data_IF_699848410960
#
_entry.id   IF_699848410960
#
_cell.length_a   1.000
_cell.length_b   1.000
_cell.length_c   1.000
_cell.angle_alpha   90.00
_cell.angle_beta   90.00
_cell.angle_gamma   90.00
#
_symmetry.space_group_name_H-M   'P 1'
#
loop_
_entity.id
_entity.type
_entity.pdbx_description
1 polymer ?
#
# COMPACT_ATOMS: atom_id res chain seq x y z
N UNK A 1 -18.03 7.38 17.92
CA UNK A 1 -17.12 6.74 17.10
C UNK A 1 -17.51 5.41 16.86
N UNK A 2 -18.10 4.64 15.75
CA UNK A 2 -18.52 3.41 15.67
C UNK A 2 -17.22 2.13 15.89
N UNK A 3 -17.28 1.25 16.66
CA UNK A 3 -16.71 -0.39 15.96
C UNK A 3 -16.45 -0.38 14.80
N UNK A 4 -17.23 -0.29 13.97
CA UNK A 4 -17.11 -0.70 12.33
C UNK A 4 -15.82 0.48 11.61
N UNK A 5 -16.10 1.94 12.00
CA UNK A 5 -15.62 3.15 11.76
C UNK A 5 -13.92 2.69 12.28
N UNK A 6 -14.03 2.15 13.48
CA UNK A 6 -12.47 1.86 14.39
C UNK A 6 -11.70 0.66 13.32
N UNK A 7 -12.49 -0.26 12.82
CA UNK A 7 -12.07 -1.34 12.53
C UNK A 7 -11.78 -1.03 11.14
N UNK A 8 -12.52 -0.05 10.18
CA UNK A 8 -11.84 0.72 8.58
C UNK A 8 -10.48 1.40 9.08
N UNK A 9 -10.31 1.76 9.79
CA UNK A 9 -9.29 3.11 9.80
C UNK A 9 -8.50 2.40 10.21
N UNK A 10 -8.30 1.24 11.18
CA UNK A 10 -7.44 0.74 11.64
C UNK A 10 -6.56 -0.50 9.85
N UNK A 11 -7.47 -1.10 9.42
CA UNK A 11 -7.35 -1.73 8.49
C UNK A 11 -6.48 -0.61 7.49
N UNK A 12 -7.30 0.63 7.31
CA UNK A 12 -6.56 1.60 6.18
C UNK A 12 -4.88 1.96 6.87
N UNK A 13 -4.77 2.29 7.82
CA UNK A 13 -3.70 2.71 8.65
C UNK A 13 -2.43 1.50 8.41
N UNK A 14 -3.11 0.17 8.43
CA UNK A 14 -2.57 -1.09 8.35
C UNK A 14 -1.86 -1.18 7.06
N UNK A 15 -2.76 -1.18 6.05
CA UNK A 15 -2.24 -0.73 4.59
C UNK A 15 -0.66 0.15 4.30
N UNK A 16 -1.39 1.42 4.87
CA UNK A 16 -0.68 2.66 4.68
C UNK A 16 1.06 1.89 5.30
N UNK A 17 0.99 1.41 6.35
CA UNK A 17 1.94 0.94 6.85
C UNK A 17 3.22 0.21 6.24
N UNK A 18 1.88 -0.82 5.51
CA UNK A 18 3.02 -1.72 4.54
C UNK A 18 3.47 -0.97 3.55
N UNK A 19 2.86 0.14 2.78
CA UNK A 19 3.37 0.44 2.04
C UNK A 19 4.40 1.21 2.05
N UNK A 20 4.58 1.76 3.25
CA UNK A 20 5.79 2.23 3.83
C UNK A 20 6.64 1.69 3.78
N UNK A 21 6.33 0.67 4.50
CA UNK A 21 7.38 -0.52 5.09
C UNK A 21 8.04 -0.80 3.35
N UNK A 22 7.04 -1.57 2.51
CA UNK A 22 7.85 -1.81 1.13
C UNK A 22 8.53 -0.61 0.72
N UNK A 23 8.11 0.57 0.19
CA UNK A 23 8.91 2.00 -0.22
C UNK A 23 9.72 1.89 0.52
N UNK A 24 10.28 2.16 2.08
CA UNK A 24 11.33 2.29 2.64
C UNK A 24 12.63 1.14 2.27
N UNK A 25 12.21 -0.70 1.66
CA UNK A 25 13.21 -1.56 1.66
C UNK A 25 13.41 -1.18 0.01
N UNK A 26 12.70 -0.92 -0.71
CA UNK A 26 13.12 -0.85 -2.09
C UNK A 26 13.99 0.42 -1.99
N UNK A 27 13.48 1.40 -1.61
CA UNK A 27 14.32 2.79 -1.71
C UNK A 27 16.06 2.43 -1.12
N UNK A 28 15.81 2.05 0.05
CA UNK A 28 16.73 1.46 0.29
C UNK A 28 17.72 0.39 -0.38
N UNK A 29 17.25 -0.48 -0.85
CA UNK A 29 18.02 -0.75 -1.88
C UNK A 29 18.64 -0.24 -3.30
N UNK A 30 17.72 0.73 -3.56
CA UNK A 30 18.33 1.85 -4.76
C UNK A 30 19.26 2.34 -4.58
N UNK A 31 19.25 2.65 -2.96
CA UNK A 31 20.62 3.80 -3.17
C UNK A 31 21.83 3.36 -2.13
N UNK A 32 21.19 1.93 -2.59
CA UNK A 32 22.65 1.17 -1.94
C UNK A 32 22.90 0.17 -2.93
N UNK A 33 23.81 0.80 -4.22
CA UNK A 33 23.89 0.01 -5.23
C UNK A 33 25.40 -1.15 -5.05
N UNK A 34 25.58 -0.54 -3.81
CA UNK A 34 26.77 -1.27 -4.04
C UNK A 34 27.03 -2.97 -3.19
N UNK A 35 25.56 -2.88 -2.77
CA UNK A 35 25.16 -3.89 -1.99
C UNK A 35 24.63 -4.19 -3.15
N UNK A 36 24.14 -4.13 -3.95
CA UNK A 36 22.99 -4.96 -4.78
C UNK A 36 24.08 -6.02 -5.42
N UNK A 37 24.97 -5.25 -5.75
CA UNK A 37 26.24 -6.62 -6.66
C UNK A 37 26.89 -7.52 -6.20
N UNK A 38 26.23 -7.59 -4.46
CA UNK A 38 26.91 -8.64 -3.63
C UNK A 38 25.71 -9.59 -2.90
N UNK A 39 24.48 -9.62 -3.06
CA UNK A 39 23.36 -10.01 -3.20
C UNK A 39 22.52 -10.36 -4.19
N UNK A 40 23.12 -12.36 -4.22
CA UNK A 40 22.10 -12.48 -5.19
C UNK A 40 20.83 -12.76 -5.30
N UNK A 41 20.33 -12.70 -3.60
CA UNK A 41 18.84 -12.52 -4.04
C UNK A 41 18.23 -11.38 -4.08
N UNK A 42 19.07 -10.26 -4.16
CA UNK A 42 18.58 -8.73 -4.14
C UNK A 42 17.40 -8.96 -4.89
N UNK A 43 17.43 -9.37 -6.11
CA UNK A 43 15.46 -9.20 -7.06
C UNK A 43 14.62 -9.48 -6.58
N UNK A 44 14.72 -10.41 -5.70
CA UNK A 44 13.59 -11.71 -5.13
C UNK A 44 13.16 -10.48 -4.22
N UNK A 45 14.27 -10.03 -3.65
CA UNK A 45 13.64 -9.42 -2.22
C UNK A 45 12.83 -7.78 -3.06
N UNK A 46 13.80 -7.33 -3.83
CA UNK A 46 13.20 -6.47 -3.94
C UNK A 46 11.04 -6.48 -4.94
N UNK A 47 11.14 -7.93 -5.60
CA UNK A 47 9.88 -8.17 -5.96
C UNK A 47 9.24 -8.68 -5.21
N UNK A 48 9.60 -9.10 -3.76
CA UNK A 48 8.75 -9.00 -2.46
C UNK A 48 8.46 -7.63 -2.74
N UNK A 49 9.06 -6.57 -2.23
CA UNK A 49 8.82 -5.74 -1.38
C UNK A 49 7.87 -4.85 -2.47
N UNK A 50 8.13 -5.22 -3.87
CA UNK A 50 6.75 -4.72 -4.61
C UNK A 50 5.40 -5.20 -3.99
N UNK A 51 5.44 -7.00 -4.89
CA UNK A 51 4.19 -7.11 -4.11
C UNK A 51 3.52 -6.57 -3.11
N UNK A 52 4.52 -6.90 -1.64
CA UNK A 52 3.76 -6.55 -0.75
C UNK A 52 2.98 -4.69 -0.67
N UNK A 53 3.89 -3.86 -1.26
CA UNK A 53 3.47 -2.55 -1.94
C UNK A 53 2.11 -2.28 -2.72
N UNK A 54 2.02 -3.66 -3.41
CA UNK A 54 1.25 -3.27 -4.89
C UNK A 54 -0.30 -4.04 -4.20
N UNK A 55 -0.37 -5.23 -3.23
CA UNK A 55 -1.32 -5.77 -2.27
C UNK A 55 -1.81 -4.78 -1.57
N UNK A 56 -1.14 -3.96 -0.63
CA UNK A 56 -1.44 -3.09 0.47
C UNK A 56 -2.11 -2.17 -0.32
N UNK A 57 -1.52 -1.98 -1.65
CA UNK A 57 -2.39 -0.68 -2.18
C UNK A 57 -3.61 -1.16 -2.81
N UNK A 58 -3.69 -2.31 -3.49
CA UNK A 58 -4.87 -2.68 -3.56
C UNK A 58 -6.04 -2.57 -2.75
N UNK A 59 -5.66 -3.37 -1.42
CA UNK A 59 -6.59 -3.74 -0.84
C UNK A 59 -7.17 -2.17 -0.01
N UNK A 60 -6.19 -1.02 0.07
CA UNK A 60 -6.45 0.06 0.67
C UNK A 60 -7.43 0.85 -0.32
N UNK A 61 -7.38 0.32 -1.67
CA UNK A 61 -8.36 1.26 -2.40
C UNK A 61 -9.54 0.62 -2.35
N UNK A 62 -9.66 -0.85 -2.51
CA UNK A 62 -10.79 -1.69 -2.09
C UNK A 62 -11.50 -1.25 -0.97
N UNK A 63 -10.92 -1.35 -0.14
CA UNK A 63 -11.74 -0.64 1.62
C UNK A 63 -12.58 1.05 1.11
N UNK A 64 -11.09 1.46 0.86
CA UNK A 64 -11.90 2.81 0.57
C UNK A 64 -13.07 3.12 -0.69
N UNK A 65 -13.49 2.28 -1.56
CA UNK A 65 -14.39 2.35 -2.54
C UNK A 65 -15.40 1.37 -2.10
N UNK A 66 -15.38 0.60 -1.10
CA UNK A 66 -16.58 -0.45 -0.57
C UNK A 66 -17.25 0.53 0.11
N UNK A 67 -16.15 1.31 1.14
CA UNK A 67 -17.24 2.20 2.18
C UNK A 67 -17.83 3.03 1.32
N UNK A 68 -16.98 3.81 0.63
CA UNK A 68 -17.45 4.86 0.41
C UNK A 68 -18.94 4.81 -0.96
N UNK A 69 -19.07 3.52 -1.32
CA UNK A 69 -20.29 3.53 -2.08
C UNK A 69 -21.72 3.34 -1.22
N UNK A 70 -20.98 2.73 -0.44
CA UNK A 70 -22.21 2.09 1.14
C UNK A 70 -22.36 3.51 1.47
N UNK A 71 -22.05 4.52 1.68
CA UNK A 71 -22.04 5.66 2.08
C UNK A 71 -22.93 6.31 1.41
N UNK A 72 -22.83 6.75 0.57
CA UNK A 72 -23.73 7.64 -0.84
C UNK A 72 -23.87 7.40 -2.20
N UNK A 73 -23.75 6.19 -2.10
CA UNK A 73 -24.56 5.26 -3.45
C UNK A 73 -23.80 6.62 -4.73
N UNK A 74 -22.74 7.21 -4.83
CA UNK A 74 -22.29 7.71 -5.99
C UNK A 74 -21.56 6.72 -6.64
N UNK A 75 -21.89 7.28 -8.08
CA UNK A 75 -20.88 6.54 -8.72
C UNK A 75 -19.53 7.10 -8.96
N UNK A 76 -19.19 7.66 -8.43
CA UNK A 76 -17.66 8.33 -9.17
C UNK A 76 -17.10 7.44 -7.91
N UNK A 77 -16.06 7.08 -8.48
CA UNK A 77 -14.96 6.01 -7.54
C UNK A 77 -14.08 7.17 -6.52
N UNK A 78 -13.74 6.38 -5.76
CA UNK A 78 -12.84 7.13 -5.46
C UNK A 78 -11.22 7.02 -5.71
N UNK A 79 -10.99 8.38 -5.89
CA UNK A 79 -9.68 8.19 -6.98
C UNK A 79 -8.01 8.75 -5.97
N UNK A 80 -7.93 7.50 -5.40
CA UNK A 80 -6.79 7.35 -4.57
C UNK A 80 -5.59 7.64 -5.55
N UNK A 81 -5.45 7.42 -6.44
CA UNK A 81 -4.30 7.84 -7.50
C UNK A 81 -4.30 8.96 -7.64
N UNK A 82 -5.43 9.83 -8.16
CA UNK A 82 -5.46 11.00 -8.40
C UNK A 82 -4.59 12.12 -7.07
N UNK A 83 -4.99 11.38 -5.65
CA UNK A 83 -4.28 12.18 -4.82
C UNK A 83 -2.60 12.14 -4.46
N UNK A 84 -2.20 10.84 -5.20
CA UNK A 84 -0.95 10.27 -5.21
C UNK A 84 0.03 10.73 -5.96
N UNK A 85 -0.43 11.51 -7.45
CA UNK A 85 0.19 11.61 -8.02
C UNK A 85 0.87 12.62 -7.67
#
# INVERSE_FOLDING_TARGET
MSLPKLAIDALLFKYQAEMKDATYVLTNYLNNAVAVGEHPDLLAEMDAAIDKYAEANEKFATLVKLTREKKDGTKKEPTLFEGMD
#
